data_IF_923869972401
#
_entry.id   IF_923869972401
#
_cell.length_a   1.000
_cell.length_b   1.000
_cell.length_c   1.000
_cell.angle_alpha   90.00
_cell.angle_beta   90.00
_cell.angle_gamma   90.00
#
_symmetry.space_group_name_H-M   'P 1'
#
loop_
_entity.id
_entity.type
_entity.pdbx_description
1 polymer ?
#
# COMPACT_ATOMS: atom_id res chain seq x y z
N UNK A 1 -14.34 -7.19 -29.28
CA UNK A 1 -12.80 -7.70 -29.23
C UNK A 1 -11.94 -7.82 -30.62
N UNK A 2 -12.64 -8.67 -32.54
CA UNK A 2 -12.35 -8.58 -32.75
C UNK A 2 -11.97 -8.10 -34.10
N UNK A 3 -12.17 -6.71 -34.00
CA UNK A 3 -12.18 -5.92 -34.94
C UNK A 3 -11.07 -5.07 -34.48
N UNK A 4 -9.57 -4.37 -35.21
CA UNK A 4 -8.46 -3.37 -34.71
C UNK A 4 -8.79 -2.26 -34.79
N UNK A 5 -10.04 -2.01 -35.45
CA UNK A 5 -10.40 -0.01 -35.17
C UNK A 5 -10.85 -0.15 -33.89
N UNK A 6 -11.38 -0.60 -33.21
CA UNK A 6 -12.04 -0.91 -32.00
C UNK A 6 -10.62 -0.65 -30.79
N UNK A 7 -10.96 0.22 -29.71
CA UNK A 7 -9.71 0.31 -28.24
C UNK A 7 -11.03 0.05 -27.14
N UNK A 8 -9.67 -0.31 -26.05
CA UNK A 8 -10.46 -0.02 -24.76
C UNK A 8 -9.41 0.46 -24.11
N UNK A 9 -10.10 1.55 -23.28
CA UNK A 9 -9.24 2.40 -22.73
C UNK A 9 -9.84 1.84 -20.45
N UNK A 10 -8.37 1.19 -20.17
CA UNK A 10 -8.54 0.76 -18.84
C UNK A 10 -8.20 2.05 -18.09
N UNK A 11 -8.90 2.58 -17.42
CA UNK A 11 -8.92 3.91 -16.47
C UNK A 11 -8.35 4.19 -15.11
N UNK A 12 -8.51 2.44 -14.36
CA UNK A 12 -8.42 2.22 -12.94
C UNK A 12 -7.64 1.06 -12.92
N UNK A 13 -7.45 0.95 -11.55
CA UNK A 13 -6.62 -0.05 -10.77
C UNK A 13 -7.22 -1.55 -11.11
N UNK A 14 -6.55 -2.22 -11.75
CA UNK A 14 -7.36 -3.66 -12.23
C UNK A 14 -6.48 -4.67 -10.97
N UNK A 15 -7.37 -5.54 -10.96
CA UNK A 15 -7.27 -6.80 -9.58
C UNK A 15 -6.89 -7.88 -10.28
N UNK A 16 -5.89 -8.65 -9.56
CA UNK A 16 -4.93 -9.90 -10.66
C UNK A 16 -6.63 -10.94 -10.51
N UNK A 17 -6.83 -11.57 -11.73
CA UNK A 17 -7.96 -12.69 -11.77
C UNK A 17 -9.23 -11.97 -12.73
N UNK A 18 -9.18 -10.72 -12.56
CA UNK A 18 -10.55 -9.72 -13.46
C UNK A 18 -9.78 -10.09 -14.89
N UNK A 19 -11.11 -10.13 -15.89
CA UNK A 19 -10.88 -9.40 -17.68
C UNK A 19 -9.93 -8.82 -17.37
N UNK A 20 -10.18 -7.41 -17.08
CA UNK A 20 -9.56 -5.92 -17.14
C UNK A 20 -8.01 -6.08 -17.27
N UNK A 21 -7.68 -7.19 -16.13
CA UNK A 21 -6.41 -7.45 -15.88
C UNK A 21 -5.33 -8.31 -17.18
N UNK A 22 -6.45 -9.00 -17.32
CA UNK A 22 -5.92 -10.50 -18.06
C UNK A 22 -5.65 -9.62 -19.52
N UNK A 23 -6.62 -8.68 -19.89
CA UNK A 23 -6.57 -8.20 -21.28
C UNK A 23 -5.25 -7.18 -21.63
N UNK A 24 -5.02 -6.66 -20.39
CA UNK A 24 -3.73 -5.66 -19.92
C UNK A 24 -2.34 -6.29 -20.68
N UNK A 25 -2.44 -8.27 -20.60
CA UNK A 25 -1.29 -8.62 -20.67
C UNK A 25 -1.65 -9.15 -22.47
N UNK A 26 -2.20 -8.48 -23.18
CA UNK A 26 -1.99 -8.77 -24.56
C UNK A 26 -2.35 -9.82 -25.17
N UNK A 27 -3.43 -11.10 -24.88
CA UNK A 27 -3.54 -12.40 -24.66
C UNK A 27 -3.54 -12.47 -26.10
N UNK A 28 -3.60 -13.18 -27.18
CA UNK A 28 -3.80 -13.68 -28.39
C UNK A 28 -5.73 -13.71 -28.39
N UNK A 29 -6.29 -14.35 -27.44
CA UNK A 29 -7.43 -14.55 -27.10
C UNK A 29 -8.31 -14.60 -25.91
N UNK A 30 -9.47 -14.25 -25.93
CA UNK A 30 -9.83 -13.99 -24.79
C UNK A 30 -11.44 -14.86 -24.01
N UNK A 31 -11.79 -15.54 -23.71
CA UNK A 31 -12.64 -16.29 -23.26
C UNK A 31 -14.16 -15.58 -22.96
N UNK A 32 -14.90 -15.27 -23.63
CA UNK A 32 -16.53 -14.87 -23.53
C UNK A 32 -17.38 -15.84 -22.19
N UNK A 33 -18.33 -14.89 -22.12
CA UNK A 33 -19.26 -15.00 -21.16
C UNK A 33 -19.47 -16.57 -21.49
N UNK A 34 -20.34 -16.80 -22.59
CA UNK A 34 -20.71 -18.05 -22.72
C UNK A 34 -19.64 -19.28 -23.28
N UNK A 35 -18.35 -18.92 -22.75
CA UNK A 35 -17.22 -19.84 -22.61
C UNK A 35 -16.59 -19.75 -23.98
N UNK A 36 -16.86 -19.42 -25.22
CA UNK A 36 -15.92 -19.27 -26.70
C UNK A 36 -15.10 -18.22 -26.65
N UNK A 37 -13.94 -19.11 -27.27
CA UNK A 37 -12.58 -18.05 -27.53
C UNK A 37 -12.59 -17.22 -28.74
N UNK A 38 -12.63 -15.72 -28.33
CA UNK A 38 -12.57 -14.90 -28.97
C UNK A 38 -10.98 -14.29 -29.54
N UNK A 39 -10.92 -13.91 -30.84
CA UNK A 39 -9.49 -12.73 -30.80
C UNK A 39 -9.50 -11.55 -30.22
N UNK A 40 -8.45 -10.92 -29.42
CA UNK A 40 -7.90 -9.75 -29.03
C UNK A 40 -7.49 -9.27 -29.71
N UNK A 41 -8.18 -8.59 -31.40
CA UNK A 41 -7.24 -7.60 -32.32
C UNK A 41 -7.36 -5.94 -31.90
N UNK A 42 -8.13 -5.73 -30.93
CA UNK A 42 -8.58 -4.21 -30.83
C UNK A 42 -7.02 -3.55 -29.93
N UNK A 43 -6.91 -2.41 -29.77
CA UNK A 43 -6.09 -2.23 -29.07
C UNK A 43 -6.55 -1.91 -27.58
N UNK A 44 -5.39 -2.17 -26.83
CA UNK A 44 -6.00 -2.22 -25.22
C UNK A 44 -5.21 -0.95 -24.79
N UNK A 45 -5.54 -0.19 -23.77
CA UNK A 45 -4.64 0.84 -22.98
C UNK A 45 -4.66 1.40 -22.02
N UNK A 46 -3.74 1.21 -21.01
CA UNK A 46 -3.83 1.51 -19.32
C UNK A 46 -3.80 3.06 -19.37
N UNK A 47 -4.49 3.75 -18.42
CA UNK A 47 -4.53 5.29 -18.44
C UNK A 47 -4.81 5.59 -16.96
N UNK A 48 -4.10 5.06 -16.05
CA UNK A 48 -4.32 5.50 -14.30
C UNK A 48 -5.00 6.82 -14.34
N UNK A 49 -5.93 7.33 -13.71
CA UNK A 49 -6.66 8.52 -13.46
C UNK A 49 -6.93 8.19 -11.99
N UNK A 50 -5.94 7.14 -11.13
CA UNK A 50 -6.27 6.92 -9.88
C UNK A 50 -5.74 7.87 -9.25
N UNK A 51 -6.64 7.98 -8.30
CA UNK A 51 -5.97 9.14 -7.51
C UNK A 51 -5.27 8.52 -5.88
N UNK A 52 -4.56 7.82 -6.32
CA UNK A 52 -3.51 6.96 -5.27
C UNK A 52 -2.17 7.73 -4.57
N UNK A 53 -2.17 7.96 -3.56
CA UNK A 53 -0.61 8.61 -3.09
C UNK A 53 0.80 7.66 -4.11
N UNK A 54 1.30 8.74 -4.84
CA UNK A 54 2.35 8.02 -5.44
C UNK A 54 3.54 7.72 -4.39
N UNK A 55 4.55 7.27 -5.11
CA UNK A 55 5.67 7.31 -3.74
C UNK A 55 6.43 8.45 -3.64
N UNK A 56 6.09 9.77 -3.82
CA UNK A 56 6.65 11.18 -3.87
C UNK A 56 5.74 11.24 -2.65
N UNK A 57 4.69 11.51 -3.08
CA UNK A 57 3.51 11.94 -2.10
C UNK A 57 3.53 10.95 -0.84
N UNK A 58 3.88 9.70 -1.06
CA UNK A 58 3.80 8.56 0.39
C UNK A 58 5.07 9.20 1.11
N UNK A 59 6.53 9.62 0.49
CA UNK A 59 7.95 9.64 0.99
C UNK A 59 7.53 11.02 2.05
N UNK A 60 7.13 12.08 1.24
CA UNK A 60 7.04 13.19 2.28
C UNK A 60 5.81 12.96 3.04
N UNK A 61 4.71 12.65 2.83
CA UNK A 61 3.78 12.07 4.33
C UNK A 61 4.87 11.50 5.59
N UNK A 62 5.82 10.61 4.83
CA UNK A 62 6.36 9.76 5.88
C UNK A 62 7.67 11.02 6.57
N UNK A 63 8.20 11.49 5.59
CA UNK A 63 8.86 12.94 5.98
C UNK A 63 8.14 13.96 7.58
N UNK A 64 7.60 13.89 6.92
CA UNK A 64 6.58 15.02 7.74
C UNK A 64 5.93 14.49 9.59
N UNK A 65 5.65 12.78 9.28
CA UNK A 65 5.04 12.64 10.79
C UNK A 65 6.46 11.74 11.34
N UNK A 66 6.96 10.86 10.51
CA UNK A 66 8.54 10.47 11.38
C UNK A 66 8.01 9.71 11.98
N UNK A 67 7.06 8.68 11.78
CA UNK A 67 6.46 7.30 12.35
C UNK A 67 7.85 6.30 12.79
N UNK A 68 7.32 5.99 13.82
CA UNK A 68 8.60 4.96 13.99
C UNK A 68 8.40 3.10 13.39
N UNK A 69 6.95 3.24 13.54
CA UNK A 69 6.71 1.66 12.99
C UNK A 69 5.65 2.35 11.60
N UNK A 70 5.67 1.73 10.56
CA UNK A 70 4.78 2.02 9.37
C UNK A 70 4.47 0.13 8.90
N UNK A 71 2.77 0.03 8.77
CA UNK A 71 2.31 -0.84 8.39
C UNK A 71 1.60 -0.68 6.95
N UNK A 72 2.14 -1.42 6.07
CA UNK A 72 1.91 -1.53 4.77
C UNK A 72 0.57 -2.40 4.21
N UNK A 73 -0.65 -1.81 3.92
CA UNK A 73 -1.46 -2.29 3.94
C UNK A 73 -2.43 -1.69 2.31
N UNK A 74 -3.68 -2.93 2.09
CA UNK A 74 -4.19 -1.79 0.71
C UNK A 74 -3.15 -2.35 -1.24
N UNK A 75 -2.41 -3.26 -0.95
CA UNK A 75 -1.50 -2.58 -2.23
C UNK A 75 -1.49 -4.27 -2.79
N UNK A 76 -0.69 -4.62 -3.53
CA UNK A 76 -0.22 -6.01 -4.91
C UNK A 76 0.88 -6.47 -3.79
N UNK A 77 0.77 -7.41 -2.97
CA UNK A 77 2.45 -7.74 -2.42
C UNK A 77 3.79 -7.06 -3.00
N UNK A 78 3.82 -7.65 -4.11
CA UNK A 78 5.10 -7.27 -4.83
C UNK A 78 5.47 -5.74 -4.88
N UNK A 79 4.55 -4.90 -5.04
CA UNK A 79 4.77 -3.77 -4.98
C UNK A 79 4.93 -2.87 -3.52
N UNK A 80 4.50 -3.84 -2.91
CA UNK A 80 4.87 -3.25 -1.28
C UNK A 80 5.49 -3.79 -0.69
N UNK A 81 5.86 -5.03 -0.74
CA UNK A 81 7.92 -5.07 -0.89
C UNK A 81 8.71 -4.27 -1.41
N UNK A 82 8.39 -3.69 -2.83
CA UNK A 82 9.37 -2.89 -3.87
C UNK A 82 9.38 -1.52 -2.88
N UNK A 83 8.03 -0.51 -2.13
CA UNK A 83 7.74 0.54 -1.59
C UNK A 83 8.33 -0.09 -0.02
N UNK A 84 8.73 -0.90 0.48
CA UNK A 84 9.39 -0.75 1.94
C UNK A 84 10.73 -0.25 1.45
N UNK A 85 11.58 -1.63 0.79
CA UNK A 85 12.61 -0.91 0.17
C UNK A 85 13.23 0.03 -0.11
N UNK A 86 12.40 0.42 -0.97
CA UNK A 86 12.39 1.95 -1.87
C UNK A 86 12.73 2.84 -0.68
N UNK A 87 11.01 3.00 0.35
CA UNK A 87 11.25 4.10 1.51
C UNK A 87 12.61 3.41 2.73
N UNK A 88 13.04 2.56 2.91
CA UNK A 88 14.05 1.71 3.58
C UNK A 88 15.21 2.71 3.44
N UNK A 89 15.12 2.61 2.20
CA UNK A 89 17.02 3.16 1.18
C UNK A 89 16.62 5.06 1.19
N UNK A 90 15.30 5.33 0.94
CA UNK A 90 15.27 6.56 0.80
C UNK A 90 15.69 7.56 2.63
N UNK A 91 15.10 6.90 3.49
CA UNK A 91 15.70 7.30 4.89
C UNK A 91 16.31 6.41 5.96
N UNK A 92 17.37 5.62 5.78
CA UNK A 92 17.97 5.56 6.85
C UNK A 92 18.38 5.91 8.23
N UNK A 93 18.04 7.31 8.24
CA UNK A 93 18.45 8.28 9.46
C UNK A 93 16.87 8.25 10.53
N UNK A 94 15.84 7.86 9.94
CA UNK A 94 14.68 7.75 10.72
C UNK A 94 14.20 6.00 11.22
N UNK A 95 15.41 5.42 11.23
CA UNK A 95 15.63 3.70 11.91
C UNK A 95 13.89 3.48 11.80
N UNK A 96 13.06 3.35 10.46
CA UNK A 96 11.82 3.08 10.33
C UNK A 96 11.54 1.39 10.30
N UNK A 97 10.57 0.94 11.27
CA UNK A 97 10.22 -0.43 11.14
C UNK A 97 8.92 -0.35 10.39
N UNK A 98 9.40 -1.27 9.09
CA UNK A 98 8.11 -1.37 7.79
C UNK A 98 7.70 -2.37 8.15
N UNK A 99 6.36 -3.10 8.15
CA UNK A 99 5.70 -4.14 8.11
C UNK A 99 4.78 -4.40 6.90
N UNK A 100 4.91 -5.75 6.11
CA UNK A 100 3.88 -5.42 4.94
C UNK A 100 2.89 -7.12 5.31
N UNK A 101 2.02 -7.14 6.62
CA UNK A 101 1.30 -8.26 6.92
C UNK A 101 0.71 -8.53 6.00
N UNK A 102 0.66 -10.17 6.06
CA UNK A 102 -0.70 -11.12 5.22
C UNK A 102 -1.78 -10.94 5.80
N UNK A 103 -3.28 -10.97 5.42
CA UNK A 103 -4.21 -11.23 5.76
C UNK A 103 -3.94 -12.58 7.29
N UNK A 104 -4.95 -12.02 8.40
CA UNK A 104 -4.70 -13.07 8.99
C UNK A 104 -3.22 -13.00 9.80
N UNK A 105 -2.29 -12.05 9.51
CA UNK A 105 -1.14 -12.28 10.52
C UNK A 105 -1.09 -11.19 11.54
N UNK A 106 -0.86 -11.36 12.66
CA UNK A 106 -0.65 -10.46 14.11
C UNK A 106 0.60 -9.30 13.81
N UNK A 107 0.63 -7.86 14.12
CA UNK A 107 1.61 -7.09 14.11
C UNK A 107 1.71 -7.01 15.59
N UNK A 108 2.86 -6.99 16.26
CA UNK A 108 3.18 -6.74 17.53
C UNK A 108 3.86 -5.13 17.47
N UNK A 109 2.98 -4.37 18.22
CA UNK A 109 3.93 -2.89 18.59
C UNK A 109 4.28 -3.21 20.22
N UNK A 110 5.44 -2.46 20.33
CA UNK A 110 5.67 -2.28 21.95
C UNK A 110 6.07 -1.15 21.99
N UNK A 111 5.02 -0.68 23.08
CA UNK A 111 5.40 0.78 23.46
C UNK A 111 6.02 0.88 25.08
N UNK A 112 6.87 1.06 25.14
CA UNK A 112 7.55 1.65 26.47
C UNK A 112 6.74 3.29 26.75
N UNK A 113 5.60 3.13 27.50
CA UNK A 113 5.00 4.22 28.20
C UNK A 113 6.16 4.29 29.42
N UNK A 114 6.43 5.23 30.27
CA UNK A 114 6.83 5.93 30.98
C UNK A 114 6.14 6.29 31.71
N UNK A 115 5.57 5.25 33.00
CA UNK A 115 4.71 6.00 33.81
C UNK A 115 4.83 6.99 34.54
N UNK A 116 3.91 7.48 34.31
CA UNK A 116 4.34 8.91 35.46
C UNK A 116 3.18 8.77 36.29
N UNK A 117 3.08 9.35 37.23
CA UNK A 117 2.16 9.49 38.44
C UNK A 117 2.37 11.10 39.08
N UNK A 118 0.83 11.79 39.38
CA UNK A 118 1.30 13.55 39.61
C UNK A 118 0.63 12.96 41.33
N UNK A 119 1.37 13.26 42.07
CA UNK A 119 0.97 13.46 43.41
C UNK A 119 0.28 14.80 43.50
N UNK A 120 -1.21 14.91 43.99
CA UNK A 120 -1.65 16.24 44.51
C UNK A 120 -2.13 16.21 45.66
N UNK A 121 -2.08 17.65 46.01
CA UNK A 121 -2.51 17.79 47.46
C UNK A 121 -1.62 17.57 49.00
N UNK A 122 -2.67 16.58 49.73
CA UNK A 122 -1.68 16.72 51.38
C UNK A 122 -0.77 15.69 51.09
N UNK A 123 -0.49 14.96 50.12
CA UNK A 123 0.76 13.88 49.98
C UNK A 123 1.97 14.88 48.65
N UNK A 124 1.83 15.59 48.27
CA UNK A 124 2.88 16.70 47.66
C UNK A 124 3.63 17.41 48.79
N UNK A 125 2.98 17.98 50.04
CA UNK A 125 2.75 18.86 50.92
C UNK A 125 4.23 18.67 51.73
N UNK A 126 5.35 17.12 51.71
CA UNK A 126 6.19 16.52 52.14
C UNK A 126 7.13 16.34 51.26
N UNK A 127 8.24 17.07 51.64
CA UNK A 127 9.37 16.44 50.99
C UNK A 127 9.97 15.36 50.98
N UNK A 128 10.93 14.62 49.40
CA UNK A 128 10.74 13.25 50.21
C UNK A 128 12.59 13.54 51.08
N UNK A 129 11.97 12.65 52.29
CA UNK A 129 13.45 12.51 52.65
C UNK A 129 14.26 11.41 52.29
N UNK A 130 15.40 11.70 51.90
CA UNK A 130 16.31 10.68 51.04
C UNK A 130 16.80 9.67 51.88
#
# INVERSE_FOLDING_TARGET
CGDRRNGVIIAGYTVQGTLAHKVLGEPKAIQSISGNQLPLNMSVTNVSFVAHADFRETTEFVDLLRPKDIILVHGQREKMFRLKRDLLAAKPELNLRISTPENTSTVRIEMSGRKVARIIKSLADSQPND
#
